data_IF_680953937041
#
_entry.id   IF_680953937041
#
_cell.length_a   1.000
_cell.length_b   1.000
_cell.length_c   1.000
_cell.angle_alpha   90.00
_cell.angle_beta   90.00
_cell.angle_gamma   90.00
#
_symmetry.space_group_name_H-M   'P 1'
#
loop_
_entity.id
_entity.type
_entity.pdbx_description
1 polymer ?
#
# COMPACT_ATOMS: atom_id res chain seq x y z
N UNK A 1 -30.11 14.05 -17.36
CA UNK A 1 -29.04 15.77 -17.10
C UNK A 1 -28.22 15.60 -16.70
N UNK A 2 -27.34 15.36 -18.02
CA UNK A 2 -25.96 16.06 -18.78
C UNK A 2 -25.48 17.18 -18.10
N UNK A 3 -24.55 17.09 -17.02
CA UNK A 3 -23.89 18.52 -16.94
C UNK A 3 -22.78 19.08 -17.86
N UNK A 4 -22.86 20.12 -18.49
CA UNK A 4 -22.56 20.49 -19.64
C UNK A 4 -22.15 21.73 -18.81
N UNK A 5 -20.68 21.96 -18.26
CA UNK A 5 -19.68 23.03 -17.87
C UNK A 5 -18.50 22.19 -17.48
N UNK A 6 -17.88 22.28 -18.60
CA UNK A 6 -16.10 21.92 -18.18
C UNK A 6 -14.97 23.39 -17.62
N UNK A 7 -16.11 24.08 -17.56
CA UNK A 7 -15.77 25.46 -17.18
C UNK A 7 -16.76 25.86 -16.03
N UNK A 8 -16.04 25.85 -14.95
CA UNK A 8 -16.12 26.81 -13.40
C UNK A 8 -15.70 25.81 -12.34
N UNK A 9 -15.10 25.23 -12.05
CA UNK A 9 -13.96 25.12 -10.89
C UNK A 9 -13.35 26.04 -10.71
N UNK A 10 -12.96 27.13 -10.15
CA UNK A 10 -12.01 27.64 -9.78
C UNK A 10 -10.15 26.74 -9.70
N UNK A 11 -9.33 27.74 -9.78
CA UNK A 11 -7.84 27.32 -9.05
C UNK A 11 -7.93 27.08 -7.69
N UNK A 12 -7.90 26.70 -6.36
CA UNK A 12 -7.56 26.77 -5.17
C UNK A 12 -6.26 26.72 -5.15
N UNK A 13 -5.38 27.38 -4.71
CA UNK A 13 -4.40 27.38 -3.99
C UNK A 13 -4.13 26.83 -2.80
N UNK A 14 -5.47 26.83 -1.75
CA UNK A 14 -5.22 27.15 -0.40
C UNK A 14 -5.51 25.84 0.32
N UNK A 15 -5.56 24.57 -0.60
CA UNK A 15 -5.93 23.16 -0.01
C UNK A 15 -4.95 22.35 -0.42
N UNK A 16 -3.88 22.43 0.45
CA UNK A 16 -2.57 21.31 0.77
C UNK A 16 -2.88 20.14 0.56
N UNK A 17 -3.81 19.76 1.17
CA UNK A 17 -4.35 18.15 1.59
C UNK A 17 -5.80 17.55 1.45
N UNK A 18 -5.82 16.27 0.45
CA UNK A 18 -7.21 15.93 0.16
C UNK A 18 -7.29 14.62 0.98
N UNK A 19 -8.59 14.44 1.19
CA UNK A 19 -9.03 13.02 2.11
C UNK A 19 -10.62 12.76 1.75
N UNK A 20 -10.08 11.26 1.32
CA UNK A 20 -11.04 10.46 0.96
C UNK A 20 -11.13 9.47 1.75
N UNK A 21 -11.98 9.40 2.89
CA UNK A 21 -12.28 8.25 4.05
C UNK A 21 -12.85 7.34 3.88
N UNK A 22 -12.53 6.16 4.46
CA UNK A 22 -13.24 4.77 3.94
C UNK A 22 -15.17 5.25 4.52
N UNK A 23 -15.21 5.90 5.08
CA UNK A 23 -16.61 6.73 5.41
C UNK A 23 -17.34 7.04 4.19
N UNK A 24 -16.91 7.21 3.11
CA UNK A 24 -17.58 8.33 2.02
C UNK A 24 -17.73 6.35 1.01
N UNK A 25 -18.73 5.64 1.76
CA UNK A 25 -18.54 4.12 0.82
C UNK A 25 -18.78 4.09 -0.93
N UNK A 26 -18.53 5.23 -1.30
CA UNK A 26 -18.64 5.22 -2.53
C UNK A 26 -17.55 5.91 -3.13
N UNK A 27 -16.98 5.38 -4.37
CA UNK A 27 -15.67 5.47 -5.36
C UNK A 27 -16.01 6.60 -6.02
N UNK A 28 -15.40 7.70 -5.81
CA UNK A 28 -15.57 9.20 -7.07
C UNK A 28 -14.61 8.51 -8.24
N UNK A 29 -15.28 8.57 -9.04
CA UNK A 29 -15.20 8.61 -10.35
C UNK A 29 -13.66 8.86 -10.60
N UNK A 30 -13.02 8.54 -11.43
CA UNK A 30 -11.78 8.38 -11.04
C UNK A 30 -11.06 9.97 -12.61
N UNK A 31 -11.99 9.51 -13.57
CA UNK A 31 -12.00 11.33 -14.24
C UNK A 31 -12.10 12.58 -13.40
N UNK A 32 -13.52 12.57 -12.11
CA UNK A 32 -13.78 13.26 -11.73
C UNK A 32 -12.84 13.60 -10.55
N UNK A 33 -11.78 12.47 -9.92
CA UNK A 33 -10.71 13.31 -9.27
C UNK A 33 -9.64 13.80 -10.02
N UNK A 34 -9.37 13.26 -11.15
CA UNK A 34 -8.23 13.92 -12.40
C UNK A 34 -8.83 15.37 -12.29
N UNK A 35 -9.92 15.78 -12.48
CA UNK A 35 -10.42 17.06 -12.45
C UNK A 35 -10.12 18.07 -11.92
N UNK A 36 -10.66 17.10 -10.32
CA UNK A 36 -10.39 17.82 -9.17
C UNK A 36 -8.81 18.46 -8.91
N UNK A 37 -7.76 17.24 -8.75
CA UNK A 37 -6.47 17.73 -8.37
C UNK A 37 -6.17 18.31 -9.78
N UNK A 38 -6.48 18.70 -10.75
CA UNK A 38 -6.03 19.54 -11.90
C UNK A 38 -6.07 20.88 -11.24
N UNK A 39 -7.54 21.30 -10.26
CA UNK A 39 -7.78 22.31 -10.01
C UNK A 39 -6.58 22.59 -8.31
N UNK A 40 -6.14 22.20 -8.16
CA UNK A 40 -5.27 22.44 -6.64
C UNK A 40 -3.63 22.14 -6.85
N UNK A 41 -3.59 23.04 -7.46
CA UNK A 41 -2.30 23.39 -7.82
C UNK A 41 -0.88 23.37 -6.53
N UNK A 42 -1.80 23.12 -5.25
CA UNK A 42 -0.38 23.10 -3.75
C UNK A 42 -0.89 21.93 -3.20
N UNK A 43 -1.77 20.84 -4.20
CA UNK A 43 -1.88 19.59 -3.18
C UNK A 43 -0.58 18.94 -2.83
N UNK A 44 -0.35 18.16 -1.76
CA UNK A 44 0.79 18.37 -0.96
C UNK A 44 0.20 16.96 -0.69
N UNK A 45 -0.68 16.54 -0.25
CA UNK A 45 -0.72 15.16 0.21
C UNK A 45 -2.31 14.63 -0.13
N UNK A 46 -2.45 13.50 0.20
CA UNK A 46 -3.61 12.52 -0.57
C UNK A 46 -3.94 11.83 0.53
N UNK A 47 -5.14 11.18 0.81
CA UNK A 47 -5.32 9.90 1.27
C UNK A 47 -6.93 9.77 0.57
N UNK A 48 -6.51 8.56 0.60
CA UNK A 48 -7.72 8.05 -0.77
C UNK A 48 -7.99 6.12 -0.24
N UNK A 49 -9.27 6.32 0.17
CA UNK A 49 -9.58 4.91 0.48
C UNK A 49 -10.89 4.62 -0.08
N UNK A 50 -10.96 4.28 -1.13
CA UNK A 50 -11.78 3.75 -1.83
C UNK A 50 -12.36 2.18 -1.37
N UNK A 51 -13.98 1.54 -1.39
CA UNK A 51 -14.21 0.75 -1.15
C UNK A 51 -14.68 -0.05 -2.68
N UNK A 52 -14.47 -1.43 -2.60
CA UNK A 52 -15.12 -1.90 -3.86
C UNK A 52 -16.18 -2.46 -3.41
N UNK A 53 -17.59 -2.36 -4.41
CA UNK A 53 -18.20 -2.50 -4.45
C UNK A 53 -18.50 -4.01 -5.22
N UNK A 54 -19.00 -5.28 -4.36
CA UNK A 54 -19.34 -6.56 -5.08
C UNK A 54 -19.95 -6.70 -6.15
N UNK A 55 -21.04 -6.17 -6.23
CA UNK A 55 -21.97 -5.76 -7.55
C UNK A 55 -20.82 -5.42 -8.82
N UNK A 56 -19.44 -4.50 -8.68
CA UNK A 56 -18.81 -4.04 -10.00
C UNK A 56 -17.81 -5.03 -9.90
N UNK A 57 -17.87 -6.05 -9.85
CA UNK A 57 -16.76 -7.17 -9.91
C UNK A 57 -16.47 -7.38 -11.65
N UNK A 58 -17.86 -7.43 -12.15
CA UNK A 58 -17.76 -7.73 -13.59
C UNK A 58 -16.91 -6.26 -14.10
N UNK A 59 -16.89 -5.29 -13.36
CA UNK A 59 -15.85 -4.07 -14.14
C UNK A 59 -14.74 -4.14 -13.61
N UNK A 60 -14.38 -5.04 -12.39
CA UNK A 60 -12.85 -4.72 -12.37
C UNK A 60 -11.73 -5.01 -13.50
N UNK A 61 -11.74 -5.96 -14.41
CA UNK A 61 -11.43 -5.85 -15.84
C UNK A 61 -11.62 -4.99 -16.56
N UNK A 62 -12.08 -3.67 -16.53
CA UNK A 62 -11.91 -2.72 -16.81
C UNK A 62 -11.76 -1.23 -16.17
N UNK A 63 -11.38 -1.40 -15.48
CA UNK A 63 -11.27 0.16 -13.97
C UNK A 63 -9.98 0.59 -14.00
N UNK A 64 -8.74 -0.02 -14.36
CA UNK A 64 -7.76 0.11 -14.49
C UNK A 64 -6.90 1.08 -15.00
N UNK A 65 -7.75 1.49 -16.69
CA UNK A 65 -7.54 2.38 -17.36
C UNK A 65 -7.64 3.78 -17.17
N UNK A 66 -8.87 4.27 -16.60
CA UNK A 66 -9.24 5.41 -15.90
C UNK A 66 -8.37 5.98 -14.79
N UNK A 67 -8.44 5.10 -13.54
CA UNK A 67 -7.45 5.00 -12.58
C UNK A 67 -5.64 5.35 -13.19
N UNK A 68 -5.36 4.44 -14.03
CA UNK A 68 -4.29 4.70 -14.37
C UNK A 68 -3.99 6.51 -15.13
N UNK A 69 -4.96 6.94 -15.90
CA UNK A 69 -4.74 7.67 -16.42
C UNK A 69 -5.19 9.31 -15.31
N UNK A 70 -5.70 8.84 -13.69
CA UNK A 70 -5.38 9.60 -12.90
C UNK A 70 -4.31 9.96 -12.17
N UNK A 71 -3.71 8.75 -11.71
CA UNK A 71 -2.46 8.52 -11.42
C UNK A 71 -1.33 8.99 -12.23
N UNK A 72 -1.30 8.94 -13.73
CA UNK A 72 -0.23 8.94 -14.46
C UNK A 72 -0.37 11.13 -14.89
N UNK A 73 -1.58 11.36 -15.23
CA UNK A 73 -1.38 12.54 -16.12
C UNK A 73 -2.31 13.86 -15.00
N UNK A 74 -2.70 13.52 -14.18
CA UNK A 74 -3.46 14.16 -13.19
C UNK A 74 -2.77 14.52 -11.20
N UNK A 75 -2.05 13.71 -11.25
CA UNK A 75 -1.54 13.73 -9.97
C UNK A 75 -1.04 15.32 -9.70
N UNK A 76 -0.96 16.14 -8.80
CA UNK A 76 -0.35 17.35 -8.67
C UNK A 76 1.21 17.37 -8.25
N UNK A 77 1.88 18.06 -9.43
CA UNK A 77 3.49 18.05 -9.40
C UNK A 77 4.09 17.97 -7.90
N UNK A 78 3.15 18.87 -7.18
CA UNK A 78 3.08 19.76 -5.53
C UNK A 78 2.96 18.58 -5.26
N UNK A 79 2.62 17.26 -5.13
CA UNK A 79 2.45 16.21 -4.03
C UNK A 79 3.31 15.63 -3.99
N UNK A 80 3.38 15.29 -2.30
CA UNK A 80 4.61 14.54 -1.87
C UNK A 80 4.29 13.31 -1.07
N UNK A 81 3.18 13.28 -0.41
CA UNK A 81 2.43 12.31 0.39
C UNK A 81 1.45 11.41 -0.26
N UNK A 82 1.42 10.32 -0.35
CA UNK A 82 0.07 9.69 -0.65
C UNK A 82 -0.33 8.35 0.04
N UNK A 83 -1.23 8.17 0.59
CA UNK A 83 -1.84 7.10 0.97
C UNK A 83 -3.46 6.41 0.69
N UNK A 84 -3.06 5.18 0.04
CA UNK A 84 -4.56 4.49 -0.36
C UNK A 84 -4.31 3.35 -0.02
N UNK A 85 -5.86 3.01 0.69
CA UNK A 85 -5.87 1.96 1.57
C UNK A 85 -7.54 1.66 0.64
N UNK A 86 -7.46 0.22 -0.09
CA UNK A 86 -8.69 -0.27 -0.89
C UNK A 86 -9.06 -1.13 -0.28
N UNK A 87 -10.29 -0.50 0.44
CA UNK A 87 -11.20 -1.26 1.28
C UNK A 87 -11.91 -2.51 0.55
N UNK A 88 -11.82 -3.54 1.03
CA UNK A 88 -12.98 -5.07 0.52
C UNK A 88 -13.67 -5.15 1.88
N UNK A 89 -15.26 -5.35 1.79
CA UNK A 89 -15.97 -5.90 2.58
C UNK A 89 -15.84 -8.01 2.39
N UNK A 90 -15.02 -8.02 3.52
CA UNK A 90 -14.76 -9.48 3.83
C UNK A 90 -15.92 -9.81 4.13
N UNK A 91 -16.65 -9.46 4.86
CA UNK A 91 -18.23 -10.28 4.79
C UNK A 91 -19.24 -10.68 3.84
N UNK A 92 -19.00 -9.82 3.05
CA UNK A 92 -19.77 -9.54 1.77
C UNK A 92 -19.08 -10.72 0.85
N UNK A 93 -18.07 -10.72 0.76
CA UNK A 93 -16.77 -11.38 0.11
C UNK A 93 -16.96 -13.02 0.81
N UNK A 94 -17.03 -13.18 2.20
CA UNK A 94 -17.73 -14.41 2.72
C UNK A 94 -18.96 -15.17 2.29
N UNK A 95 -19.90 -14.36 2.65
CA UNK A 95 -21.55 -14.94 2.69
C UNK A 95 -21.32 -15.29 1.33
N UNK A 96 -20.98 -14.69 0.41
CA UNK A 96 -21.59 -15.00 -1.41
C UNK A 96 -20.90 -15.44 -1.70
N UNK A 97 -21.34 -17.05 -2.05
CA UNK A 97 -20.80 -18.42 -2.53
C UNK A 97 -19.88 -17.86 -4.16
N UNK A 98 -19.81 -17.25 -5.00
CA UNK A 98 -20.02 -16.45 -6.20
C UNK A 98 -18.81 -16.15 -5.85
N UNK A 99 -18.77 -14.62 -5.00
CA UNK A 99 -17.49 -13.99 -4.82
C UNK A 99 -16.43 -14.93 -3.93
N UNK A 100 -16.70 -15.91 -2.90
CA UNK A 100 -15.48 -16.84 -2.37
C UNK A 100 -14.74 -17.59 -3.87
N UNK A 101 -15.71 -17.87 -4.96
CA UNK A 101 -14.63 -18.81 -5.96
C UNK A 101 -14.10 -17.37 -7.06
N UNK A 102 -14.42 -16.44 -7.37
CA UNK A 102 -14.19 -15.30 -8.22
C UNK A 102 -12.90 -14.81 -7.68
N UNK A 103 -13.05 -13.99 -6.76
CA UNK A 103 -12.21 -13.25 -5.73
C UNK A 103 -11.54 -14.28 -4.47
N UNK A 104 -11.17 -14.69 -4.50
CA UNK A 104 -10.21 -15.00 -3.11
C UNK A 104 -9.75 -13.97 -2.84
N UNK A 105 -10.12 -13.98 -1.48
CA UNK A 105 -9.14 -12.43 -0.95
C UNK A 105 -8.12 -12.24 -0.39
N UNK A 106 -6.80 -12.41 -1.36
CA UNK A 106 -5.89 -11.84 -2.02
C UNK A 106 -6.52 -10.75 -3.00
N UNK A 107 -7.34 -10.73 -3.50
CA UNK A 107 -7.70 -10.29 -4.82
C UNK A 107 -7.24 -8.63 -4.59
N UNK A 108 -6.46 -8.33 -5.70
CA UNK A 108 -6.38 -6.96 -5.83
C UNK A 108 -5.84 -6.86 -7.70
N UNK A 109 -5.93 -5.52 -7.95
CA UNK A 109 -6.06 -5.03 -9.46
C UNK A 109 -4.69 -5.86 -10.09
N UNK A 110 -4.43 -6.46 -10.75
CA UNK A 110 -3.17 -7.34 -11.41
C UNK A 110 -2.73 -6.28 -12.56
N UNK A 111 -2.36 -4.98 -12.00
CA UNK A 111 -1.93 -4.48 -13.55
C UNK A 111 -0.32 -3.70 -12.61
N UNK A 112 0.35 -4.23 -13.53
CA UNK A 112 2.15 -3.99 -13.45
C UNK A 112 2.19 -3.09 -14.13
N UNK A 113 1.35 -2.38 -15.21
CA UNK A 113 1.22 -0.80 -15.89
C UNK A 113 0.93 0.30 -14.30
N UNK A 114 0.15 -0.09 -13.51
CA UNK A 114 -0.07 0.65 -12.64
C UNK A 114 1.08 0.55 -11.28
N UNK A 115 1.39 -0.47 -11.01
CA UNK A 115 2.80 -0.57 -10.25
C UNK A 115 3.99 0.39 -11.04
N UNK A 116 4.06 0.45 -12.05
CA UNK A 116 5.32 1.17 -12.67
C UNK A 116 5.06 2.70 -12.25
N UNK A 117 3.95 3.19 -12.87
CA UNK A 117 3.30 4.40 -12.92
C UNK A 117 3.59 4.90 -11.18
N UNK A 118 3.23 3.89 -10.03
CA UNK A 118 3.55 4.35 -9.19
C UNK A 118 4.83 4.48 -8.38
N UNK A 119 5.90 3.73 -9.13
CA UNK A 119 6.98 3.55 -8.79
C UNK A 119 8.00 4.58 -9.62
N UNK A 120 7.54 4.88 -10.82
CA UNK A 120 7.77 5.87 -11.28
C UNK A 120 7.58 7.36 -10.90
N UNK A 121 6.41 7.48 -10.41
CA UNK A 121 5.88 8.88 -9.38
C UNK A 121 6.20 9.42 -8.51
N UNK A 122 6.88 7.93 -7.57
CA UNK A 122 7.13 8.07 -6.52
C UNK A 122 8.74 8.55 -6.60
N UNK A 123 9.47 8.76 -7.70
CA UNK A 123 10.90 10.01 -7.42
C UNK A 123 10.71 10.92 -6.70
N UNK A 124 9.37 11.35 -7.06
CA UNK A 124 9.21 12.83 -6.49
C UNK A 124 8.77 12.89 -4.92
N UNK A 125 8.30 11.78 -4.41
CA UNK A 125 7.16 11.65 -3.16
C UNK A 125 8.55 11.32 -1.91
N UNK A 126 7.57 12.05 -0.71
CA UNK A 126 8.55 11.76 0.53
C UNK A 126 7.89 10.69 1.07
N UNK A 127 6.65 10.19 1.29
CA UNK A 127 5.75 8.99 1.75
C UNK A 127 4.48 8.55 0.77
N UNK A 128 5.44 7.39 0.50
CA UNK A 128 4.15 6.54 -0.31
C UNK A 128 3.46 5.23 0.82
N UNK A 129 2.23 5.21 0.07
CA UNK A 129 1.77 4.04 1.14
C UNK A 129 0.52 3.46 -0.05
N UNK A 130 0.63 2.17 -0.36
CA UNK A 130 -0.67 1.88 -0.98
C UNK A 130 -0.74 0.21 -0.63
N UNK A 131 -2.00 0.05 -0.55
CA UNK A 131 -2.51 -1.00 0.49
C UNK A 131 -3.49 -1.60 -0.47
N UNK A 132 -3.38 -2.86 -1.13
CA UNK A 132 -4.62 -3.77 -1.81
C UNK A 132 -4.73 -2.61 -3.12
N UNK A 133 -3.99 -1.96 -3.38
CA UNK A 133 -4.64 -1.45 -4.66
C UNK A 133 -3.14 -1.15 -5.59
N UNK A 134 -2.01 -1.73 -5.61
CA UNK A 134 -1.41 -2.18 -6.28
C UNK A 134 -0.42 -3.52 -5.47
N UNK A 135 0.32 -4.33 -7.08
CA UNK A 135 1.39 -5.18 -6.30
C UNK A 135 2.86 -4.96 -5.82
N UNK A 136 3.46 -5.46 -4.67
CA UNK A 136 4.78 -4.95 -4.32
C UNK A 136 5.73 -5.49 -5.34
N UNK A 137 5.64 -6.08 -5.78
CA UNK A 137 6.53 -7.12 -6.56
C UNK A 137 6.87 -6.43 -7.99
N UNK A 138 5.55 -6.33 -8.51
CA UNK A 138 5.19 -5.49 -9.77
C UNK A 138 5.70 -4.21 -9.87
N UNK A 139 5.68 -2.98 -8.54
CA UNK A 139 6.71 -2.09 -8.18
C UNK A 139 7.84 -1.90 -8.43
N UNK A 140 8.95 -3.01 -7.73
CA UNK A 140 9.96 -3.26 -7.61
C UNK A 140 10.75 -3.71 -8.92
N UNK A 141 10.12 -4.60 -9.78
CA UNK A 141 10.59 -5.24 -10.99
C UNK A 141 10.55 -4.25 -12.13
N UNK A 142 9.49 -3.14 -11.52
CA UNK A 142 9.42 -1.95 -12.83
C UNK A 142 10.73 -0.73 -12.45
N UNK A 143 11.35 -0.96 -10.87
CA UNK A 143 12.34 -0.19 -10.99
C UNK A 143 13.33 -0.27 -12.04
N UNK A 144 13.82 1.05 -12.51
CA UNK A 144 15.53 1.55 -13.31
C UNK A 144 16.44 1.53 -12.71
N UNK A 145 17.49 1.05 -13.31
CA UNK A 145 18.90 1.39 -12.67
C UNK A 145 19.10 2.71 -12.33
N UNK A 146 18.93 3.55 -13.10
CA UNK A 146 19.00 5.47 -12.91
C UNK A 146 18.37 6.28 -12.02
N UNK A 147 16.86 5.46 -11.37
CA UNK A 147 16.04 5.66 -10.72
C UNK A 147 17.04 6.12 -9.17
N UNK A 148 16.44 6.95 -8.75
CA UNK A 148 16.97 7.71 -7.37
C UNK A 148 15.91 8.21 -6.73
N UNK A 149 15.43 7.60 -5.64
CA UNK A 149 14.19 8.36 -4.24
C UNK A 149 14.79 9.05 -4.01
N UNK A 150 14.92 10.72 -4.20
CA UNK A 150 16.10 11.40 -3.57
C UNK A 150 15.32 12.00 -2.04
N UNK A 151 14.17 11.57 -1.90
CA UNK A 151 13.37 11.86 -0.28
C UNK A 151 12.23 11.32 0.09
N UNK A 152 12.47 9.73 -0.53
CA UNK A 152 11.24 8.98 -0.25
C UNK A 152 11.93 8.11 1.18
N UNK A 153 11.23 8.39 2.39
CA UNK A 153 11.03 7.88 3.21
C UNK A 153 10.33 7.27 3.85
N UNK A 154 9.14 7.03 3.38
CA UNK A 154 8.47 5.85 3.89
C UNK A 154 7.30 5.35 2.64
N UNK A 155 8.32 3.69 2.18
CA UNK A 155 7.41 3.30 1.51
C UNK A 155 6.46 1.47 2.15
N UNK A 156 5.20 2.30 2.01
CA UNK A 156 4.46 1.00 2.72
C UNK A 156 3.62 0.18 1.31
N UNK A 157 4.02 -1.08 1.02
CA UNK A 157 3.09 -1.87 0.04
C UNK A 157 2.74 -2.92 0.50
N UNK A 158 1.36 -3.67 -0.25
CA UNK A 158 0.65 -4.98 0.10
C UNK A 158 1.63 -5.88 -0.95
N UNK A 159 1.43 -6.80 -0.49
CA UNK A 159 2.00 -8.18 -1.79
C UNK A 159 1.47 -9.45 -1.54
N UNK A 160 0.97 -9.82 -2.09
CA UNK A 160 0.31 -11.65 -2.19
C UNK A 160 1.61 -12.67 -2.11
N UNK A 161 2.73 -11.99 -2.36
CA UNK A 161 3.60 -12.96 -2.29
C UNK A 161 4.19 -13.64 -0.32
N UNK A 162 3.83 -12.38 0.27
CA UNK A 162 4.00 -12.92 1.82
C UNK A 162 2.46 -13.62 2.22
N UNK A 163 2.91 -14.98 2.12
CA UNK A 163 1.90 -15.84 2.67
C UNK A 163 2.23 -17.16 3.11
N UNK A 164 2.03 -17.83 3.80
CA UNK A 164 2.36 -19.02 4.79
C UNK A 164 2.34 -20.22 3.13
N UNK A 165 1.55 -20.40 2.55
CA UNK A 165 1.17 -21.22 1.23
C UNK A 165 1.99 -21.00 0.32
N UNK A 166 2.82 -19.53 0.11
CA UNK A 166 4.42 -19.43 -1.03
C UNK A 166 5.46 -19.73 -0.42
N UNK A 167 6.25 -20.87 -0.96
CA UNK A 167 7.42 -21.20 -1.10
C UNK A 167 8.24 -19.93 -0.59
N UNK A 168 9.40 -20.30 0.30
CA UNK A 168 10.06 -19.79 0.81
C UNK A 168 10.86 -18.38 0.00
N UNK A 169 11.28 -19.46 -1.11
CA UNK A 169 12.53 -18.66 -1.97
C UNK A 169 11.51 -17.43 -2.78
N UNK A 170 10.21 -17.65 -2.74
CA UNK A 170 9.90 -16.80 -3.33
C UNK A 170 9.44 -15.06 -2.71
N UNK A 171 9.17 -15.88 -1.32
CA UNK A 171 9.21 -14.68 -0.44
C UNK A 171 9.96 -13.85 -0.66
N UNK A 172 12.02 -14.62 -0.44
CA UNK A 172 12.84 -14.49 -0.24
C UNK A 172 13.69 -13.61 -1.51
N UNK A 173 12.97 -14.05 -2.53
CA UNK A 173 13.52 -13.35 -3.95
C UNK A 173 12.43 -11.73 -3.66
N UNK A 174 11.10 -11.49 -3.38
CA UNK A 174 10.32 -10.05 -3.38
C UNK A 174 11.20 -9.67 -2.14
N UNK A 175 11.67 -9.92 -0.93
CA UNK A 175 12.50 -9.27 -0.24
C UNK A 175 13.58 -9.06 -0.56
N UNK A 176 14.35 -9.37 -1.60
CA UNK A 176 15.99 -9.54 -2.23
C UNK A 176 15.42 -8.14 -3.34
N UNK A 177 14.40 -8.33 -3.53
CA UNK A 177 14.02 -7.11 -4.74
C UNK A 177 13.63 -5.93 -4.49
N UNK A 178 13.18 -5.84 -2.95
CA UNK A 178 12.82 -5.07 -2.36
C UNK A 178 14.11 -4.03 -2.03
N UNK A 179 14.62 -4.99 -1.65
CA UNK A 179 16.25 -4.78 -0.94
C UNK A 179 16.61 -3.67 -2.34
N UNK A 180 16.98 -4.46 -3.05
CA UNK A 180 17.25 -4.01 -4.10
C UNK A 180 17.39 -2.51 -4.66
N UNK A 181 16.13 -2.40 -4.90
CA UNK A 181 15.44 -0.89 -4.77
C UNK A 181 15.75 -0.14 -3.82
N UNK A 182 15.58 -0.58 -2.39
CA UNK A 182 15.77 0.18 -1.24
C UNK A 182 17.42 0.77 -1.04
N UNK A 183 18.75 0.37 -2.10
CA UNK A 183 19.77 0.63 -2.46
C UNK A 183 19.65 2.13 -3.31
N UNK A 184 18.53 2.20 -3.54
CA UNK A 184 18.62 3.68 -4.34
C UNK A 184 16.83 4.93 -3.57
N UNK A 185 17.07 4.19 -2.47
CA UNK A 185 16.19 5.46 -1.42
C UNK A 185 17.54 5.62 -0.50
N UNK A 186 17.99 6.70 -0.94
CA UNK A 186 18.74 7.31 0.21
C UNK A 186 18.28 8.05 1.42
N UNK A 187 17.26 8.21 1.57
CA UNK A 187 15.97 9.02 2.62
C UNK A 187 15.04 8.34 3.72
N UNK A 188 14.81 6.66 3.25
CA UNK A 188 14.54 6.01 3.44
C UNK A 188 14.64 5.44 5.17
N UNK A 189 13.44 6.33 5.59
CA UNK A 189 13.21 5.81 6.98
C UNK A 189 12.60 4.29 7.38
N UNK A 190 11.67 4.40 6.34
CA UNK A 190 10.78 2.62 6.73
C UNK A 190 10.40 2.29 5.41
N UNK A 191 10.47 1.13 5.37
CA UNK A 191 10.09 0.18 4.24
C UNK A 191 8.78 -0.86 5.16
N UNK A 192 8.00 -0.97 4.99
CA UNK A 192 6.63 -2.03 5.22
C UNK A 192 6.13 -2.52 4.21
N UNK A 193 6.55 -3.92 4.31
CA UNK A 193 5.71 -4.44 3.18
C UNK A 193 4.90 -5.75 4.06
N UNK A 194 3.60 -5.88 3.95
CA UNK A 194 2.86 -6.48 4.19
C UNK A 194 1.64 -7.35 3.64
N UNK A 195 0.97 -8.03 3.88
CA UNK A 195 -0.30 -8.65 3.64
C UNK A 195 -0.85 -9.10 5.19
N UNK A 196 -2.25 -9.41 4.18
CA UNK A 196 -3.38 -9.71 4.82
C UNK A 196 -4.14 -10.55 4.53
N UNK A 197 -4.70 -11.99 4.93
CA UNK A 197 -6.17 -12.22 4.23
C UNK A 197 -6.57 -12.85 5.01
N UNK A 198 -7.89 -14.06 5.11
CA UNK A 198 -8.42 -14.81 5.53
C UNK A 198 -7.17 -15.67 6.67
N UNK A 199 -7.75 -15.69 7.96
CA UNK A 199 -6.78 -16.08 9.15
C UNK A 199 -5.19 -15.67 8.94
N UNK A 200 -5.00 -14.91 7.83
CA UNK A 200 -3.31 -14.73 8.13
C UNK A 200 -2.98 -13.03 7.65
N UNK A 201 -1.80 -12.83 8.75
CA UNK A 201 -1.53 -12.09 8.02
C UNK A 201 0.22 -11.53 8.53
N UNK A 202 1.31 -11.21 7.93
CA UNK A 202 2.13 -10.69 8.41
C UNK A 202 2.68 -9.48 7.36
N UNK A 203 4.03 -8.93 7.98
CA UNK A 203 5.02 -7.69 7.58
C UNK A 203 5.71 -8.03 7.81
N UNK A 204 6.91 -7.62 7.07
CA UNK A 204 8.31 -7.21 7.03
C UNK A 204 8.60 -6.01 6.85
N UNK A 205 9.52 -5.46 7.86
CA UNK A 205 9.82 -3.95 8.08
C UNK A 205 10.84 -4.32 8.04
N UNK A 206 11.41 -2.80 7.70
CA UNK A 206 12.85 -2.22 7.42
C UNK A 206 12.64 -1.10 8.32
N UNK A 207 13.34 -0.72 9.21
CA UNK A 207 13.49 0.84 9.74
C UNK A 207 14.73 1.40 10.02
N UNK A 208 14.86 2.65 9.62
CA UNK A 208 16.81 3.18 9.86
C UNK A 208 16.15 4.69 10.38
N UNK A 209 16.30 4.45 12.57
CA UNK A 209 16.62 5.55 13.14
C UNK A 209 17.70 5.89 13.22
N UNK A 210 17.57 6.94 13.97
CA UNK A 210 18.79 8.10 14.68
C UNK A 210 19.67 6.97 15.82
N UNK A 211 20.73 6.30 15.30
CA UNK A 211 21.57 5.35 16.38
C UNK A 211 20.99 4.16 15.85
N UNK A 212 20.37 3.48 14.96
CA UNK A 212 19.80 2.50 14.65
C UNK A 212 19.34 2.01 13.35
N UNK A 213 19.67 0.37 12.85
CA UNK A 213 18.87 0.01 11.69
C UNK A 213 18.68 -1.06 11.85
N UNK A 214 17.28 -1.89 11.59
CA UNK A 214 16.40 -2.99 11.79
C UNK A 214 15.73 -3.79 10.89
N UNK A 215 15.42 -4.70 11.17
CA UNK A 215 15.03 -5.66 10.38
C UNK A 215 13.88 -6.56 11.25
N UNK A 216 12.67 -6.66 11.12
CA UNK A 216 11.75 -7.45 11.49
C UNK A 216 10.80 -8.07 10.52
N UNK A 217 10.19 -9.34 10.97
CA UNK A 217 9.41 -9.86 11.02
C UNK A 217 8.35 -10.26 12.02
N UNK A 218 7.08 -10.08 11.56
CA UNK A 218 5.77 -10.56 12.43
C UNK A 218 4.83 -11.04 11.92
N UNK A 219 4.58 -12.30 12.55
CA UNK A 219 2.86 -12.79 11.75
C UNK A 219 2.07 -13.84 12.34
N UNK A 220 1.20 -14.51 11.23
CA UNK A 220 0.57 -15.79 11.66
C UNK A 220 1.60 -17.34 11.34
N UNK A 221 2.79 -16.82 10.56
CA UNK A 221 3.55 -17.61 10.52
C UNK A 221 4.74 -17.15 10.45
N UNK A 222 6.03 -18.04 10.85
CA UNK A 222 7.24 -17.79 10.61
C UNK A 222 8.01 -18.03 9.93
N UNK A 223 8.80 -16.57 9.09
CA UNK A 223 9.60 -16.65 8.24
C UNK A 223 11.01 -16.86 8.51
N UNK A 224 11.54 -17.63 8.04
CA UNK A 224 13.16 -17.93 8.33
C UNK A 224 13.89 -17.24 7.23
N UNK A 225 14.57 -15.96 7.90
CA UNK A 225 15.61 -15.19 6.72
C UNK A 225 16.58 -15.92 6.64
N UNK A 226 16.60 -15.91 5.26
CA UNK A 226 18.06 -16.47 5.11
C UNK A 226 19.05 -15.70 4.80
N UNK A 227 20.76 -16.08 4.94
CA UNK A 227 21.62 -15.46 5.61
C UNK A 227 21.56 -14.43 4.03
N UNK A 228 21.65 -14.98 2.76
CA UNK A 228 21.73 -14.07 1.69
C UNK A 228 20.90 -13.08 1.20
N UNK A 229 19.25 -12.92 2.12
CA UNK A 229 18.78 -12.03 2.36
C UNK A 229 18.97 -10.53 3.54
N UNK A 230 19.37 -11.06 4.31
CA UNK A 230 19.79 -10.47 5.49
C UNK A 230 21.10 -9.42 4.99
N UNK A 231 22.03 -10.57 3.96
CA UNK A 231 22.92 -9.56 3.50
C UNK A 231 22.86 -8.39 2.62
N UNK A 232 21.50 -8.50 1.67
CA UNK A 232 21.04 -7.44 1.14
C UNK A 232 20.61 -6.31 1.16
N UNK A 233 20.28 -6.66 2.98
CA UNK A 233 19.33 -5.33 3.22
C UNK A 233 20.83 -4.89 4.45
N UNK A 234 21.69 -5.86 4.73
CA UNK A 234 22.47 -5.38 5.53
C UNK A 234 23.78 -4.11 4.40
N UNK A 235 23.57 -4.44 3.21
CA UNK A 235 24.43 -3.17 2.45
C UNK A 235 23.60 -2.28 2.44
N UNK A 236 22.01 -2.21 2.98
CA UNK A 236 21.16 -0.85 2.66
C UNK A 236 21.57 -0.10 3.69
N UNK A 237 21.42 -0.96 5.03
CA UNK A 237 21.61 -0.31 6.05
C UNK A 237 23.52 0.61 6.09
N UNK A 238 24.70 -0.20 5.47
CA UNK A 238 26.14 0.15 5.37
C UNK A 238 25.66 1.31 4.47
N UNK A 239 24.85 1.85 3.40
CA UNK A 239 25.37 2.78 2.12
C UNK A 239 24.74 3.39 3.22
N UNK A 240 23.77 3.32 4.06
CA UNK A 240 22.98 4.87 3.89
C UNK A 240 22.90 5.30 5.44
N UNK A 241 23.02 4.37 6.29
CA UNK A 241 23.05 5.01 7.65
C UNK A 241 24.05 4.27 8.72
N UNK A 242 25.19 3.24 7.90
CA UNK A 242 26.32 2.98 8.54
C UNK A 242 26.55 2.26 9.92
N UNK A 243 25.00 2.42 9.98
CA UNK A 243 24.98 1.19 11.35
C UNK A 243 24.79 -0.17 10.68
N UNK A 244 25.18 -0.85 11.81
CA UNK A 244 24.58 -2.38 11.73
C UNK A 244 23.26 -2.87 11.56
N UNK A 245 23.14 -4.01 10.70
CA UNK A 245 21.57 -3.94 10.96
C UNK A 245 21.47 -5.06 11.50
N UNK A 246 20.21 -4.97 12.83
CA UNK A 246 19.61 -5.52 13.64
C UNK A 246 18.23 -6.57 13.44
N UNK A 247 18.50 -7.66 13.48
CA UNK A 247 17.20 -8.50 13.20
C UNK A 247 16.67 -8.79 14.20
N UNK A 248 15.07 -7.89 14.26
CA UNK A 248 14.51 -7.92 15.63
C UNK A 248 13.15 -8.99 15.55
N UNK A 249 13.38 -9.86 16.60
CA UNK A 249 12.49 -11.17 16.79
C UNK A 249 10.95 -10.31 17.12
N UNK A 250 10.08 -10.40 16.68
CA UNK A 250 8.70 -10.37 16.54
C UNK A 250 7.80 -11.43 17.19
N UNK A 251 7.12 -11.43 18.40
CA UNK A 251 6.67 -12.52 18.64
C UNK A 251 5.63 -13.03 17.06
N UNK A 252 5.41 -14.38 17.42
CA UNK A 252 4.32 -14.71 16.29
C UNK A 252 2.94 -14.61 17.08
N UNK A 253 1.98 -14.31 15.80
CA UNK A 253 0.37 -14.07 15.67
C UNK A 253 -0.56 -15.60 15.74
N UNK A 254 -0.68 -15.69 17.22
CA UNK A 254 -1.14 -17.19 17.49
C UNK A 254 -2.61 -16.86 17.30
N UNK A 255 -3.35 -15.83 16.66
CA UNK A 255 -4.79 -15.67 16.76
C UNK A 255 -5.35 -15.38 15.58
N UNK A 256 -6.19 -16.21 15.18
CA UNK A 256 -6.78 -16.36 13.65
C UNK A 256 -7.48 -14.63 13.58
N UNK A 257 -6.75 -14.30 12.34
CA UNK A 257 -6.76 -13.16 11.16
C UNK A 257 -7.77 -12.88 11.19
N UNK A 258 -9.12 -12.22 11.89
CA UNK A 258 -10.65 -11.64 11.57
C UNK A 258 -10.94 -11.13 10.34
N UNK A 259 -10.42 -9.93 10.12
CA UNK A 259 -9.97 -8.64 9.29
C UNK A 259 -9.08 -7.96 8.91
N UNK A 260 -8.72 -7.20 7.44
CA UNK A 260 -7.89 -6.04 7.59
C UNK A 260 -7.87 -4.95 8.63
N UNK A 261 -8.51 -4.95 9.58
CA UNK A 261 -8.42 -3.98 10.49
C UNK A 261 -7.69 -4.31 11.67
N UNK A 262 -8.25 -5.77 11.56
CA UNK A 262 -7.29 -6.68 13.16
C UNK A 262 -5.90 -7.16 12.69
N UNK A 263 -5.42 -7.35 11.31
CA UNK A 263 -4.07 -7.72 10.72
C UNK A 263 -3.44 -6.16 10.85
N UNK A 264 -4.40 -5.19 10.71
CA UNK A 264 -3.02 -3.79 10.80
C UNK A 264 -3.06 -3.77 12.03
N UNK A 265 -3.81 -4.00 13.32
CA UNK A 265 -3.85 -3.58 14.73
C UNK A 265 -2.47 -4.20 15.09
N UNK A 266 -2.90 -6.28 14.96
CA UNK A 266 -2.15 -7.08 15.23
C UNK A 266 -0.78 -6.66 14.65
N UNK A 267 -0.38 -6.66 13.21
CA UNK A 267 0.59 -6.66 12.77
C UNK A 267 1.58 -5.07 13.13
N UNK A 268 0.84 -4.12 14.17
CA UNK A 268 1.38 -2.72 14.26
C UNK A 268 2.09 -2.04 13.30
N UNK A 269 1.41 -2.14 12.41
CA UNK A 269 1.62 -1.61 10.69
C UNK A 269 1.87 0.47 11.16
N UNK A 270 2.76 0.89 9.88
CA UNK A 270 2.77 2.44 9.90
C UNK A 270 1.43 2.91 9.98
N UNK A 271 1.07 4.06 11.01
CA UNK A 271 -0.10 4.96 10.65
C UNK A 271 -0.40 5.46 9.26
N UNK A 272 0.49 5.44 8.29
CA UNK A 272 0.19 5.73 6.46
C UNK A 272 -0.02 4.47 6.22
N UNK A 273 -0.50 3.54 6.34
CA UNK A 273 -1.38 2.55 6.21
C UNK A 273 -2.35 2.84 5.87
N UNK A 274 -3.20 3.46 7.09
CA UNK A 274 -4.82 3.43 6.92
C UNK A 274 -4.71 4.89 7.67
N UNK A 275 -5.81 5.74 7.27
CA UNK A 275 -6.23 6.76 7.93
C UNK A 275 -7.31 6.22 9.64
N UNK A 276 -6.24 6.76 10.90
CA UNK A 276 -6.45 6.52 11.95
C UNK A 276 -8.02 6.32 12.05
N UNK A 277 -9.39 7.33 11.52
CA UNK A 277 -10.45 7.32 11.86
C UNK A 277 -11.24 6.29 10.78
N UNK A 278 -10.73 6.06 9.33
CA UNK A 278 -10.83 4.99 9.14
C UNK A 278 -11.10 3.61 9.75
N UNK A 279 -9.25 3.44 10.53
CA UNK A 279 -9.46 2.44 11.38
C UNK A 279 -10.14 1.75 12.40
N UNK A 280 -10.58 3.31 12.56
CA UNK A 280 -11.65 3.09 14.32
C UNK A 280 -12.55 2.42 13.72
N UNK A 281 -13.44 3.03 12.66
CA UNK A 281 -14.57 2.78 12.11
C UNK A 281 -14.55 1.29 11.47
N UNK A 282 -13.57 0.60 10.69
CA UNK A 282 -13.57 -0.80 10.53
C UNK A 282 -13.75 -1.13 11.93
N UNK A 283 -12.96 -1.31 12.71
CA UNK A 283 -13.03 -1.46 14.33
C UNK A 283 -14.43 -1.91 15.06
N UNK A 284 -15.09 -0.99 15.02
CA UNK A 284 -16.58 -0.46 14.98
C UNK A 284 -17.63 -1.12 14.72
N UNK A 285 -17.42 -1.43 13.07
CA UNK A 285 -18.13 -2.32 12.02
C UNK A 285 -18.36 -3.26 12.64
N UNK A 286 -16.98 -3.70 12.92
CA UNK A 286 -16.70 -5.50 13.12
C UNK A 286 -17.70 -6.17 14.74
N UNK A 287 -17.34 -4.61 15.44
CA UNK A 287 -18.22 -5.48 16.69
C UNK A 287 -20.30 -5.26 16.68
N UNK A 288 -20.19 -4.30 15.71
CA UNK A 288 -21.66 -4.59 15.37
C UNK A 288 -22.19 -5.68 14.30
N UNK A 289 -21.20 -6.20 13.55
CA UNK A 289 -21.45 -6.92 12.34
C UNK A 289 -21.47 -8.77 13.31
N UNK A 290 -21.37 -8.74 14.34
CA UNK A 290 -20.56 -10.00 14.93
C UNK A 290 -21.94 -10.42 15.23
N UNK A 291 -23.12 -9.84 15.19
CA UNK A 291 -24.28 -10.46 16.25
C UNK A 291 -25.42 -10.66 15.25
#
# INVERSE_FOLDING_TARGET
MFFSSQDDVPLVKAVTKFIIRRQCRRQIDSEALGYLFNRLPRLHSVVYEPWLRPLMIEQVLILDSSDLDTIKYHLPRSLKRISIFKSTDECVLRTHRFFRSVMPGNWRSDSPTLAYIFAKRSLEFEKLSVAFFIEANDFFQSCQREWIWERLSLLCLTTRTLTQTNRPDVIASTLKNAAAAALSMPCLHTMALWNSFQGEACKFIYCAESGSTSLSWKGTFNLHMEQSMIHDWQKVAQKYTRYNLQIVQEPEILVQVESHSHAVELLELPVEVVDPISLLQMRKEEQFGRH
#
